data_IF_869786524764
#
_entry.id   IF_869786524764
#
_cell.length_a   1.000
_cell.length_b   1.000
_cell.length_c   1.000
_cell.angle_alpha   90.00
_cell.angle_beta   90.00
_cell.angle_gamma   90.00
#
_symmetry.space_group_name_H-M   'P 1'
#
loop_
_entity.id
_entity.type
_entity.pdbx_description
1 polymer ?
#
# COMPACT_ATOMS: atom_id res chain seq x y z
N UNK A 1 -28.56 -1.50 -15.57
CA UNK A 1 -27.11 -0.66 -15.31
C UNK A 1 -26.95 0.24 -16.24
N UNK A 2 -26.30 1.23 -15.95
CA UNK A 2 -25.93 2.48 -16.86
C UNK A 2 -24.97 2.07 -17.78
N UNK A 3 -25.71 2.17 -18.94
CA UNK A 3 -24.37 1.68 -20.28
C UNK A 3 -23.24 2.68 -20.63
N UNK A 4 -23.02 3.00 -19.41
CA UNK A 4 -22.29 4.36 -19.62
C UNK A 4 -20.46 3.98 -19.26
N UNK A 5 -20.14 4.41 -20.62
CA UNK A 5 -18.09 4.12 -20.25
C UNK A 5 -17.54 5.11 -18.96
N UNK A 6 -16.54 4.39 -18.13
CA UNK A 6 -15.73 4.84 -17.51
C UNK A 6 -14.42 5.34 -17.96
N UNK A 7 -14.01 6.73 -18.22
CA UNK A 7 -13.15 7.57 -18.91
C UNK A 7 -11.64 7.74 -18.15
N UNK A 8 -10.46 6.49 -17.89
CA UNK A 8 -9.66 6.93 -17.09
C UNK A 8 -8.60 7.33 -17.85
N UNK A 9 -8.38 8.93 -17.03
CA UNK A 9 -6.99 8.75 -17.03
C UNK A 9 -5.89 8.46 -16.00
N UNK A 10 -4.59 8.22 -16.12
CA UNK A 10 -3.47 7.96 -16.03
C UNK A 10 -2.32 9.04 -15.42
N UNK A 11 -2.37 9.34 -14.08
CA UNK A 11 -1.21 10.36 -13.67
C UNK A 11 0.06 9.71 -13.09
N UNK A 12 1.08 9.72 -13.71
CA UNK A 12 2.38 9.07 -12.97
C UNK A 12 2.01 7.31 -13.51
N UNK A 13 2.33 6.62 -15.18
CA UNK A 13 1.85 5.85 -15.35
C UNK A 13 3.69 5.19 -15.81
N UNK A 14 3.95 4.81 -14.20
CA UNK A 14 5.57 3.88 -14.20
C UNK A 14 5.13 2.45 -13.94
N UNK A 15 5.98 1.99 -13.37
CA UNK A 15 6.11 0.12 -13.59
C UNK A 15 5.28 -0.72 -13.16
N UNK A 16 4.87 0.08 -11.95
CA UNK A 16 3.91 -0.53 -11.16
C UNK A 16 2.08 -0.38 -12.43
N UNK A 17 1.93 0.63 -12.54
CA UNK A 17 0.86 1.19 -13.14
C UNK A 17 0.79 0.35 -14.73
N UNK A 18 1.85 0.44 -15.09
CA UNK A 18 1.72 -0.49 -16.17
C UNK A 18 1.69 -2.47 -16.12
N UNK A 19 2.16 -2.42 -15.27
CA UNK A 19 2.05 -3.90 -15.17
C UNK A 19 0.65 -4.29 -14.50
N UNK A 20 0.03 -3.52 -13.52
CA UNK A 20 -0.74 -3.92 -13.16
C UNK A 20 -2.18 -2.95 -13.12
N UNK A 21 -2.43 -1.75 -12.94
CA UNK A 21 -3.36 -0.67 -13.13
C UNK A 21 -4.14 -0.72 -14.47
N UNK A 22 -3.22 -0.46 -15.08
CA UNK A 22 -3.57 -0.46 -16.93
C UNK A 22 -4.14 -2.21 -17.33
N UNK A 23 -3.66 -3.17 -17.11
CA UNK A 23 -4.17 -4.41 -17.51
C UNK A 23 -5.45 -4.41 -16.98
N UNK A 24 -5.21 -4.27 -15.63
CA UNK A 24 -6.60 -4.92 -14.43
C UNK A 24 -7.78 -3.78 -15.12
N UNK A 25 -7.93 -2.52 -15.70
CA UNK A 25 -8.25 -1.53 -15.80
C UNK A 25 -9.05 -2.42 -17.60
N UNK A 26 -8.15 -2.60 -18.36
CA UNK A 26 -8.28 -3.27 -20.16
C UNK A 26 -9.24 -4.31 -19.49
N UNK A 27 -9.41 -4.99 -18.80
CA UNK A 27 -10.03 -6.29 -17.85
C UNK A 27 -11.55 -6.12 -18.05
N UNK A 28 -11.99 -4.43 -17.46
CA UNK A 28 -13.60 -4.55 -17.01
C UNK A 28 -14.37 -3.87 -17.84
N UNK A 29 -15.64 -4.25 -18.45
CA UNK A 29 -16.55 -3.85 -19.31
C UNK A 29 -16.84 -2.59 -18.96
N UNK A 30 -16.69 -1.97 -19.67
CA UNK A 30 -17.84 -0.39 -19.82
C UNK A 30 -16.58 0.41 -19.30
N UNK A 31 -14.82 -0.16 -19.27
CA UNK A 31 -13.99 1.26 -18.91
C UNK A 31 -12.93 1.79 -20.22
N UNK A 32 -12.61 2.71 -20.37
CA UNK A 32 -11.76 3.55 -21.63
C UNK A 32 -10.87 4.30 -20.86
N UNK A 33 -9.48 3.38 -21.09
CA UNK A 33 -8.24 4.04 -21.56
C UNK A 33 -7.95 5.66 -21.91
N UNK A 34 -8.41 6.67 -21.50
CA UNK A 34 -8.37 8.10 -22.76
C UNK A 34 -6.98 9.13 -22.64
N UNK A 35 -6.51 8.90 -21.40
CA UNK A 35 -5.28 10.27 -21.04
C UNK A 35 -4.18 9.07 -20.34
N UNK A 36 -3.19 10.04 -20.67
CA UNK A 36 -2.07 10.19 -19.62
C UNK A 36 -1.07 11.36 -19.23
N UNK A 37 -0.32 11.52 -17.93
CA UNK A 37 0.67 12.06 -18.20
C UNK A 37 1.48 11.73 -17.43
N UNK A 38 2.61 11.94 -17.80
CA UNK A 38 4.02 11.54 -16.63
C UNK A 38 4.92 12.36 -16.70
N UNK A 39 6.08 12.63 -15.45
CA UNK A 39 7.21 13.29 -16.11
C UNK A 39 7.84 13.97 -16.75
N UNK A 40 7.46 13.64 -18.04
CA UNK A 40 8.02 13.79 -18.93
C UNK A 40 7.58 13.60 -20.20
N UNK A 41 7.41 14.13 -21.18
CA UNK A 41 6.48 14.05 -22.47
C UNK A 41 6.28 12.19 -23.29
N UNK A 42 7.82 12.20 -23.29
CA UNK A 42 8.43 11.39 -24.07
C UNK A 42 8.02 9.58 -23.34
N UNK A 43 7.70 10.04 -21.88
CA UNK A 43 7.33 8.76 -21.06
C UNK A 43 6.16 8.98 -21.11
N UNK A 44 5.28 9.74 -21.19
CA UNK A 44 3.94 9.59 -21.57
C UNK A 44 3.37 8.71 -22.90
N UNK A 45 4.11 9.26 -23.85
CA UNK A 45 3.77 8.83 -25.57
C UNK A 45 4.02 7.37 -25.35
N UNK A 46 5.49 6.90 -24.75
CA UNK A 46 5.72 5.41 -24.46
C UNK A 46 4.64 4.24 -24.25
N UNK A 47 3.90 5.05 -23.04
CA UNK A 47 2.90 4.57 -22.61
C UNK A 47 2.07 4.57 -23.36
N UNK A 48 1.07 5.41 -24.11
CA UNK A 48 0.21 5.71 -24.74
C UNK A 48 0.31 4.97 -25.85
N UNK A 49 1.37 5.11 -26.24
CA UNK A 49 1.80 3.50 -27.52
C UNK A 49 1.77 2.32 -27.58
N UNK A 50 1.75 1.72 -26.19
CA UNK A 50 2.23 1.00 -25.27
C UNK A 50 0.64 0.18 -25.24
N UNK A 51 -0.26 1.19 -24.74
CA UNK A 51 -2.09 0.23 -24.45
C UNK A 51 -2.81 1.05 -25.39
N UNK A 52 -2.43 2.06 -26.11
CA UNK A 52 -3.68 2.67 -26.80
C UNK A 52 -4.08 3.34 -26.70
N UNK A 53 -2.99 4.60 -25.27
CA UNK A 53 -4.20 5.67 -24.94
C UNK A 53 -4.03 6.80 -26.24
N UNK A 54 -5.16 7.60 -25.79
CA UNK A 54 -5.08 8.13 -27.21
C UNK A 54 -4.41 9.94 -26.62
N UNK A 55 -4.73 10.31 -25.45
CA UNK A 55 -4.17 11.62 -25.52
C UNK A 55 -2.82 11.69 -24.34
N UNK A 56 -2.15 12.36 -24.60
CA UNK A 56 -0.69 12.60 -23.86
C UNK A 56 -0.98 14.14 -23.13
N UNK A 57 -0.70 14.17 -22.12
CA UNK A 57 -0.72 15.49 -21.37
C UNK A 57 0.48 15.70 -20.50
N UNK A 58 0.80 17.06 -20.56
CA UNK A 58 2.54 17.37 -20.22
C UNK A 58 2.31 17.82 -18.74
N UNK A 59 1.22 18.54 -18.22
CA UNK A 59 0.82 19.01 -17.26
C UNK A 59 -0.27 17.73 -16.42
N UNK A 60 -0.56 17.50 -15.37
CA UNK A 60 -0.94 16.42 -14.85
C UNK A 60 -2.77 17.10 -14.38
N UNK A 61 -2.46 18.41 -14.58
CA UNK A 61 -3.31 19.53 -13.85
C UNK A 61 -3.83 19.29 -15.22
N UNK A 62 -3.95 19.48 -16.32
CA UNK A 62 -4.77 19.78 -17.52
C UNK A 62 -5.85 18.09 -17.17
N UNK A 63 -4.97 16.81 -17.62
CA UNK A 63 -5.66 16.14 -17.39
C UNK A 63 -6.94 15.68 -16.24
N UNK A 64 -6.49 15.90 -15.06
CA UNK A 64 -7.15 16.17 -14.32
C UNK A 64 -8.56 16.71 -14.32
N UNK A 65 -8.45 18.27 -14.87
CA UNK A 65 -9.27 18.91 -15.68
C UNK A 65 -10.78 18.80 -16.47
N UNK A 66 -9.77 18.09 -17.87
CA UNK A 66 -9.88 17.31 -18.99
C UNK A 66 -11.77 16.86 -18.50
N UNK A 67 -12.53 17.34 -19.66
CA UNK A 67 -14.22 17.13 -19.45
C UNK A 67 -14.33 15.95 -19.89
N UNK A 68 -13.52 14.98 -20.74
CA UNK A 68 -13.89 13.52 -21.45
C UNK A 68 -12.93 12.49 -20.44
N UNK A 69 -12.40 12.53 -19.16
CA UNK A 69 -12.11 12.41 -18.10
C UNK A 69 -12.89 12.09 -17.02
N UNK A 70 -13.24 10.66 -16.44
CA UNK A 70 -14.38 10.44 -15.67
C UNK A 70 -13.93 10.14 -14.22
N UNK A 71 -12.63 9.51 -14.49
CA UNK A 71 -11.42 9.17 -13.39
C UNK A 71 -10.46 8.97 -13.19
N UNK A 72 -9.43 8.96 -12.51
CA UNK A 72 -8.16 9.43 -12.18
C UNK A 72 -7.54 8.31 -11.67
N UNK A 73 -6.77 7.61 -12.09
CA UNK A 73 -5.39 6.78 -11.33
C UNK A 73 -4.52 7.43 -11.72
N UNK A 74 -3.94 7.59 -10.26
CA UNK A 74 -2.76 8.34 -9.51
C UNK A 74 -1.65 7.37 -8.88
N UNK A 75 -0.32 6.89 -9.71
CA UNK A 75 0.25 6.43 -9.70
C UNK A 75 1.94 6.69 -9.31
N UNK A 76 1.70 7.92 -9.28
CA UNK A 76 3.02 8.69 -8.85
C UNK A 76 3.47 8.23 -7.27
N UNK A 77 4.95 8.94 -6.71
CA UNK A 77 5.11 8.84 -5.74
C UNK A 77 4.56 9.55 -5.12
N UNK A 78 4.55 9.17 -3.54
CA UNK A 78 4.17 10.18 -2.17
C UNK A 78 3.72 11.25 -2.12
N UNK A 79 5.04 12.26 -2.34
CA UNK A 79 4.99 13.72 -2.41
C UNK A 79 4.25 14.01 -3.22
N UNK A 80 3.68 13.33 -4.42
CA UNK A 80 2.27 13.93 -5.03
C UNK A 80 0.76 13.42 -5.01
N UNK A 81 0.90 12.30 -4.12
CA UNK A 81 -0.57 11.93 -4.05
C UNK A 81 -1.71 12.96 -3.45
N UNK A 82 -1.41 13.65 -2.19
CA UNK A 82 -2.21 14.40 -1.87
C UNK A 82 -2.86 15.39 -2.57
N UNK A 83 -1.48 15.85 -3.16
CA UNK A 83 -2.07 17.67 -4.14
C UNK A 83 -3.05 16.46 -5.46
N UNK A 84 -2.65 15.32 -5.77
CA UNK A 84 -3.31 15.28 -7.10
C UNK A 84 -4.86 14.87 -6.92
N UNK A 85 -4.64 13.76 -5.32
CA UNK A 85 -6.18 13.55 -4.82
C UNK A 85 -6.78 14.68 -4.99
N UNK A 86 -6.78 15.86 -3.89
CA UNK A 86 -7.71 17.04 -3.90
C UNK A 86 -7.82 17.69 -4.82
N UNK A 87 -7.04 17.78 -6.10
CA UNK A 87 -7.59 18.51 -7.09
C UNK A 87 -8.31 17.22 -7.97
N UNK A 88 -8.18 16.34 -8.20
CA UNK A 88 -9.01 15.19 -9.23
C UNK A 88 -10.48 15.33 -8.25
N UNK A 89 -10.30 15.35 -6.67
CA UNK A 89 -12.03 15.28 -6.01
C UNK A 89 -12.68 16.86 -6.45
N UNK A 90 -11.58 17.66 -6.38
CA UNK A 90 -12.25 19.38 -6.74
C UNK A 90 -13.12 19.22 -8.14
N UNK A 91 -12.44 18.87 -9.20
CA UNK A 91 -12.50 18.26 -10.38
C UNK A 91 -13.62 17.52 -10.53
N UNK A 92 -14.51 16.83 -9.73
CA UNK A 92 -15.32 16.13 -9.74
C UNK A 92 -15.42 14.74 -10.37
N UNK A 93 -14.00 14.15 -10.28
CA UNK A 93 -13.52 12.63 -10.68
C UNK A 93 -13.74 12.14 -9.77
N UNK A 94 -13.52 10.21 -10.14
CA UNK A 94 -13.59 9.68 -9.22
C UNK A 94 -11.74 9.08 -8.95
N UNK A 95 -11.24 9.10 -7.98
CA UNK A 95 -9.66 8.84 -7.81
C UNK A 95 -9.37 7.12 -6.72
N UNK A 96 -8.86 6.33 -7.73
CA UNK A 96 -7.87 5.29 -7.02
C UNK A 96 -6.44 5.83 -6.99
N UNK A 97 -5.90 6.19 -5.68
CA UNK A 97 -4.57 6.52 -5.22
C UNK A 97 -3.67 5.40 -5.25
N UNK A 98 -2.13 4.97 -5.53
CA UNK A 98 -1.04 3.91 -5.18
C UNK A 98 -0.77 4.59 -3.74
N UNK A 99 -0.47 3.43 -3.12
CA UNK A 99 -0.18 2.92 -1.70
C UNK A 99 1.57 3.34 -2.02
N UNK A 100 1.98 3.77 -1.18
CA UNK A 100 1.59 4.73 -0.01
C UNK A 100 0.99 6.10 0.31
N UNK A 101 -0.13 5.95 0.73
CA UNK A 101 -1.36 7.18 0.94
C UNK A 101 -0.91 8.63 0.62
N UNK A 102 0.08 8.71 1.33
CA UNK A 102 0.42 10.11 1.82
C UNK A 102 2.11 10.23 2.03
N UNK A 103 2.75 11.26 2.23
CA UNK A 103 3.65 11.60 2.91
C UNK A 103 4.12 11.86 4.54
N UNK A 104 2.89 11.86 5.22
CA UNK A 104 2.44 12.11 6.14
C UNK A 104 1.00 11.86 6.83
N UNK A 105 0.82 12.02 8.46
CA UNK A 105 -0.59 11.51 8.50
C UNK A 105 -1.31 13.15 8.23
N UNK A 106 -1.02 14.16 8.09
CA UNK A 106 -2.08 15.59 7.89
C UNK A 106 -2.02 15.53 6.33
N UNK A 107 -1.51 14.96 5.76
CA UNK A 107 -1.80 14.95 4.02
C UNK A 107 -3.22 13.85 4.08
N UNK A 108 -2.88 12.78 4.54
CA UNK A 108 -3.66 11.58 4.97
C UNK A 108 -5.09 12.09 5.49
N UNK A 109 -5.67 13.46 6.50
CA UNK A 109 -6.45 13.87 7.09
C UNK A 109 -7.02 14.41 5.66
N UNK A 110 -6.15 15.53 5.11
CA UNK A 110 -6.69 16.26 4.05
C UNK A 110 -7.50 15.73 2.85
N UNK A 111 -6.81 14.31 2.74
CA UNK A 111 -7.46 13.65 1.90
C UNK A 111 -8.51 12.27 2.43
N UNK A 112 -8.67 12.55 3.43
CA UNK A 112 -9.85 11.80 3.95
C UNK A 112 -10.93 12.85 3.82
N UNK A 113 -10.68 13.71 4.87
CA UNK A 113 -11.41 15.04 4.85
C UNK A 113 -11.96 15.34 3.45
N UNK A 114 -11.71 15.40 2.33
CA UNK A 114 -11.91 15.44 1.01
C UNK A 114 -12.80 14.66 -0.14
N UNK A 115 -12.45 13.40 0.45
CA UNK A 115 -13.31 12.10 -0.08
C UNK A 115 -14.60 11.98 1.16
N UNK A 116 -14.39 12.67 2.12
CA UNK A 116 -15.70 13.19 2.82
C UNK A 116 -16.75 13.97 2.41
N UNK A 117 -16.22 15.07 1.46
CA UNK A 117 -16.87 16.26 1.51
C UNK A 117 -17.45 15.68 0.01
N UNK A 118 -16.92 14.83 -0.79
CA UNK A 118 -17.30 14.36 -1.93
C UNK A 118 -18.42 12.98 -2.05
N UNK A 119 -19.09 12.83 -1.32
CA UNK A 119 -19.79 11.27 -0.99
C UNK A 119 -20.02 10.82 -2.37
N UNK A 120 -20.50 11.00 -3.17
CA UNK A 120 -20.99 11.20 -4.65
C UNK A 120 -19.78 10.39 -5.71
N UNK A 121 -18.58 10.53 -5.33
CA UNK A 121 -17.61 10.25 -5.38
C UNK A 121 -16.79 9.11 -5.06
N UNK A 122 -15.91 8.15 -5.70
CA UNK A 122 -15.68 6.99 -5.38
C UNK A 122 -14.03 7.24 -5.11
N UNK A 123 -13.49 6.79 -3.94
CA UNK A 123 -12.19 7.37 -3.75
C UNK A 123 -11.49 6.29 -3.12
N UNK A 124 -10.68 5.61 -3.84
CA UNK A 124 -9.87 4.28 -3.57
C UNK A 124 -8.36 4.29 -3.19
N UNK A 125 -8.03 4.13 -1.88
CA UNK A 125 -6.37 3.56 -1.92
C UNK A 125 -6.26 1.86 -2.71
N UNK A 126 -4.67 1.85 -3.12
CA UNK A 126 -4.59 0.49 -3.48
C UNK A 126 -4.72 -0.40 -2.40
N UNK A 127 -5.42 -1.33 -2.57
CA UNK A 127 -5.40 -1.90 -1.38
C UNK A 127 -4.04 -3.22 -1.22
N UNK A 128 -3.54 -3.75 -0.12
CA UNK A 128 -2.71 -4.46 0.29
C UNK A 128 -2.49 -6.12 -0.38
N UNK A 129 -2.32 -6.39 -1.66
CA UNK A 129 -2.58 -7.52 -2.44
C UNK A 129 -1.90 -8.83 -1.66
N UNK A 130 -0.98 -8.56 -0.52
CA UNK A 130 -0.58 -9.37 0.14
C UNK A 130 -1.48 -10.15 1.15
N UNK A 131 -2.88 -9.44 1.23
CA UNK A 131 -3.69 -9.73 2.41
C UNK A 131 -5.02 -10.44 1.82
N UNK A 132 -5.28 -9.55 0.49
CA UNK A 132 -6.60 -9.92 -0.05
C UNK A 132 -7.05 -11.06 -0.16
N UNK A 133 -6.54 -12.40 -0.58
CA UNK A 133 -7.15 -13.90 -0.72
C UNK A 133 -7.43 -14.03 0.61
N UNK A 134 -6.57 -13.75 1.97
CA UNK A 134 -7.30 -14.34 3.56
C UNK A 134 -7.95 -13.35 3.88
N UNK A 135 -8.29 -12.29 3.41
CA UNK A 135 -8.77 -10.66 4.29
C UNK A 135 -10.17 -11.45 4.84
N UNK A 136 -10.86 -11.82 3.67
CA UNK A 136 -12.62 -12.39 4.09
C UNK A 136 -12.49 -13.41 5.05
N UNK A 137 -11.64 -14.52 5.08
CA UNK A 137 -11.38 -15.82 5.47
C UNK A 137 -11.24 -15.44 7.17
N UNK A 138 -10.41 -14.46 7.46
CA UNK A 138 -9.42 -13.74 8.54
C UNK A 138 -10.84 -13.69 9.34
N UNK A 139 -11.37 -12.27 8.77
CA UNK A 139 -12.33 -11.52 9.22
C UNK A 139 -13.58 -12.50 10.05
N UNK A 140 -14.20 -13.68 8.63
CA UNK A 140 -15.20 -14.51 9.17
C UNK A 140 -15.03 -15.05 10.11
N UNK A 141 -13.17 -15.91 10.43
CA UNK A 141 -13.14 -16.56 11.21
C UNK A 141 -13.32 -16.33 12.52
N UNK A 142 -12.26 -14.97 13.17
CA UNK A 142 -12.08 -14.00 14.06
C UNK A 142 -14.13 -13.42 14.98
N UNK A 143 -14.55 -13.01 13.68
CA UNK A 143 -16.07 -12.66 13.84
C UNK A 143 -16.98 -13.77 14.70
N UNK A 144 -16.70 -15.01 14.42
CA UNK A 144 -17.01 -16.47 14.12
C UNK A 144 -16.40 -16.98 15.83
N UNK A 145 -15.75 -16.02 16.25
CA UNK A 145 -14.77 -16.63 17.66
C UNK A 145 -13.84 -17.53 17.54
N UNK A 146 -13.35 -18.24 16.53
CA UNK A 146 -12.28 -19.13 16.17
C UNK A 146 -11.21 -18.96 17.20
N UNK A 147 -10.53 -18.08 17.42
CA UNK A 147 -9.61 -17.87 18.30
C UNK A 147 -10.20 -17.46 19.80
N UNK A 148 -11.45 -17.33 20.05
CA UNK A 148 -11.45 -17.10 21.48
C UNK A 148 -11.44 -15.46 21.30
N UNK A 149 -10.59 -15.21 23.37
CA UNK A 149 -10.69 -14.14 23.08
C UNK A 149 -8.64 -14.25 22.65
N UNK A 150 -8.30 -12.65 22.30
CA UNK A 150 -7.45 -12.37 21.38
C UNK A 150 -6.87 -11.76 22.42
N UNK A 151 -5.22 -13.12 22.57
CA UNK A 151 -4.26 -12.69 23.24
C UNK A 151 -3.07 -11.76 22.59
N UNK A 152 -2.72 -12.40 21.73
CA UNK A 152 -1.42 -11.54 21.35
C UNK A 152 -1.82 -11.65 19.83
N UNK A 153 -0.46 -11.43 18.98
CA UNK A 153 -0.39 -10.69 17.61
C UNK A 153 1.22 -10.59 17.26
N UNK A 154 1.73 -11.56 16.60
CA UNK A 154 2.98 -11.76 15.90
C UNK A 154 2.63 -11.19 14.08
N UNK A 155 3.27 -10.46 13.85
CA UNK A 155 3.97 -10.07 12.32
C UNK A 155 4.88 -9.63 11.98
N UNK A 156 5.51 -10.96 11.14
CA UNK A 156 6.84 -10.57 10.65
C UNK A 156 6.88 -10.00 9.12
N UNK A 157 6.95 -8.81 8.59
CA UNK A 157 6.98 -8.37 7.17
C UNK A 157 8.33 -8.48 6.66
N UNK A 158 8.92 -8.72 5.63
CA UNK A 158 10.26 -8.51 5.28
C UNK A 158 10.11 -7.95 3.57
N UNK A 159 10.96 -6.84 3.06
CA UNK A 159 10.83 -6.64 1.66
C UNK A 159 11.82 -6.76 1.34
N UNK A 160 12.03 -7.11 0.58
CA UNK A 160 13.25 -7.70 -0.19
C UNK A 160 14.35 -8.04 0.89
N UNK A 161 14.50 -9.17 1.27
CA UNK A 161 15.30 -9.73 2.01
C UNK A 161 16.47 -10.08 1.59
N UNK A 162 17.40 -9.66 1.50
CA UNK A 162 19.07 -9.58 1.41
C UNK A 162 19.58 -9.27 2.36
N UNK A 163 21.12 -9.57 1.97
CA UNK A 163 22.01 -8.92 3.06
C UNK A 163 22.17 -7.52 2.53
N UNK A 164 22.53 -6.89 3.48
CA UNK A 164 23.24 -5.17 3.47
C UNK A 164 24.12 -5.31 2.09
N UNK A 165 23.29 -4.51 1.43
CA UNK A 165 24.26 -3.77 0.64
C UNK A 165 24.31 -2.31 0.24
N UNK A 166 26.22 -2.08 0.87
CA UNK A 166 26.43 -0.63 1.68
C UNK A 166 26.04 0.41 -0.52
N UNK A 167 26.56 -0.31 -1.40
CA UNK A 167 26.81 0.43 -2.38
C UNK A 167 25.60 0.58 -3.51
N UNK A 168 24.87 -0.08 -3.17
CA UNK A 168 23.26 0.32 -3.69
C UNK A 168 22.74 1.63 -3.48
N UNK A 169 22.65 2.14 -4.53
CA UNK A 169 22.11 3.78 -5.00
C UNK A 169 20.75 4.17 -4.37
N UNK A 170 21.06 5.31 -3.60
CA UNK A 170 19.65 5.67 -3.26
C UNK A 170 18.30 5.54 -4.11
N UNK A 171 17.55 4.96 -3.36
CA UNK A 171 15.95 4.25 -3.84
C UNK A 171 15.06 5.22 -3.65
N UNK A 172 14.20 5.78 -4.14
CA UNK A 172 13.21 6.38 -3.89
C UNK A 172 12.29 6.72 -2.46
N UNK A 173 12.20 5.28 -2.56
CA UNK A 173 11.23 4.69 -1.02
C UNK A 173 12.86 5.35 0.27
N UNK A 174 13.54 4.83 0.20
CA UNK A 174 14.82 5.62 1.03
C UNK A 174 14.77 6.99 1.47
N UNK A 175 14.68 7.90 0.31
CA UNK A 175 14.59 9.49 0.18
C UNK A 175 13.20 9.86 1.33
N UNK A 176 13.15 10.38 2.02
CA UNK A 176 11.96 11.40 2.82
C UNK A 176 11.54 12.24 1.96
N UNK A 177 12.12 13.27 1.24
CA UNK A 177 11.58 14.14 0.39
C UNK A 177 10.47 13.59 -0.95
N UNK A 178 10.63 12.09 -0.86
CA UNK A 178 9.95 11.09 -2.25
C UNK A 178 9.05 10.47 -1.27
N UNK A 179 9.49 9.91 -0.34
CA UNK A 179 8.94 9.19 0.27
C UNK A 179 7.66 8.98 1.44
N UNK A 180 8.02 10.49 1.83
CA UNK A 180 7.82 10.66 3.12
C UNK A 180 8.31 9.67 4.56
N UNK A 181 7.50 9.72 5.84
CA UNK A 181 7.87 9.11 6.81
C UNK A 181 7.31 7.38 6.62
N UNK A 182 7.08 7.09 5.45
CA UNK A 182 6.93 5.70 5.41
C UNK A 182 7.91 4.47 5.15
N UNK A 183 7.77 3.91 5.78
CA UNK A 183 8.68 2.81 6.56
C UNK A 183 8.80 1.67 5.87
N UNK A 184 9.37 0.99 4.92
CA UNK A 184 9.15 -0.45 3.99
C UNK A 184 7.55 -0.54 3.55
N UNK A 185 6.70 -1.32 4.08
CA UNK A 185 5.41 -1.93 3.75
C UNK A 185 4.77 -2.07 5.02
N UNK A 186 5.19 -1.07 5.97
CA UNK A 186 4.30 -0.89 7.26
C UNK A 186 2.89 -0.81 7.37
N UNK A 187 2.53 0.27 6.63
CA UNK A 187 1.53 1.02 6.20
C UNK A 187 0.67 -0.32 5.94
N UNK A 188 1.15 -1.22 4.68
CA UNK A 188 0.23 -2.00 4.02
C UNK A 188 -0.36 -3.04 4.98
N UNK A 189 0.57 -3.59 6.06
CA UNK A 189 0.34 -4.75 6.81
C UNK A 189 -0.04 -3.99 8.14
N UNK A 190 -0.23 -2.97 8.59
CA UNK A 190 -0.59 -2.13 9.38
C UNK A 190 -2.28 -1.97 9.46
N UNK A 191 -2.59 -2.05 7.68
CA UNK A 191 -3.84 -1.44 7.71
C UNK A 191 -4.71 -2.64 7.65
N UNK A 192 -3.76 -3.94 7.17
CA UNK A 192 -4.62 -5.30 7.50
C UNK A 192 -4.72 -5.67 8.89
N UNK A 193 -3.87 -5.47 9.59
CA UNK A 193 -4.29 -5.69 11.13
C UNK A 193 -5.20 -4.70 11.70
N UNK A 194 -5.69 -3.56 11.07
CA UNK A 194 -6.45 -2.51 11.82
C UNK A 194 -8.20 -3.50 11.64
N UNK A 195 -8.16 -4.23 10.25
CA UNK A 195 -9.18 -4.81 10.17
C UNK A 195 -9.59 -6.22 10.93
N UNK A 196 -8.38 -6.74 11.15
CA UNK A 196 -8.56 -8.12 11.61
C UNK A 196 -8.76 -7.75 12.96
N UNK A 197 -7.79 -7.04 13.70
CA UNK A 197 -7.59 -6.76 15.32
C UNK A 197 -7.86 -5.59 15.69
N UNK A 198 -7.98 -4.77 15.09
CA UNK A 198 -8.44 -3.13 15.70
C UNK A 198 -6.90 -2.65 15.42
N UNK A 199 -7.10 -1.24 16.33
CA UNK A 199 -5.86 -0.66 16.24
C UNK A 199 -5.02 -0.36 16.95
N UNK A 200 -3.79 -0.35 17.45
CA UNK A 200 -2.73 0.00 18.84
C UNK A 200 -3.42 1.39 19.58
N UNK A 201 -3.70 0.82 21.08
CA UNK A 201 -3.68 1.88 21.77
C UNK A 201 -2.20 2.44 22.14
N UNK A 202 -1.67 1.57 22.77
CA UNK A 202 0.35 1.83 22.61
C UNK A 202 1.31 1.34 22.20
N UNK A 203 1.87 1.92 21.63
CA UNK A 203 3.42 1.48 20.96
C UNK A 203 4.49 2.00 21.57
N UNK A 204 5.62 0.98 21.44
CA UNK A 204 6.95 1.14 21.84
C UNK A 204 7.61 0.56 20.20
N UNK A 205 8.72 1.49 19.91
CA UNK A 205 9.11 1.11 18.86
C UNK A 205 10.83 1.33 18.55
N UNK A 206 11.37 0.25 18.44
CA UNK A 206 13.34 1.25 17.86
C UNK A 206 13.26 0.82 16.40
N UNK A 207 14.22 1.81 15.62
CA UNK A 207 14.17 1.56 14.23
C UNK A 207 15.82 1.47 14.32
N UNK A 208 16.39 1.34 12.72
CA UNK A 208 17.37 1.33 12.31
C UNK A 208 17.62 1.96 11.06
N UNK A 209 18.55 2.32 10.82
CA UNK A 209 19.15 3.07 9.89
C UNK A 209 20.37 1.92 9.60
N UNK A 210 20.21 1.13 8.36
CA UNK A 210 21.75 0.26 8.80
C UNK A 210 22.78 0.60 7.40
N UNK A 211 22.57 1.67 6.74
CA UNK A 211 22.96 2.41 5.45
C UNK A 211 22.78 3.74 5.31
N UNK A 212 23.48 4.73 6.47
CA UNK A 212 23.31 5.96 6.66
C UNK A 212 23.11 7.02 5.66
N UNK A 213 24.06 6.53 4.66
CA UNK A 213 24.33 7.32 3.78
C UNK A 213 24.19 6.72 2.18
N UNK A 214 23.83 6.62 1.10
CA UNK A 214 23.90 6.36 -0.55
C UNK A 214 24.02 7.61 -1.39
N UNK A 215 24.77 7.19 -2.92
CA UNK A 215 24.46 7.72 -3.43
C UNK A 215 23.63 7.87 -4.10
N UNK A 216 22.89 9.40 -4.96
CA UNK A 216 21.31 9.46 -5.38
C UNK A 216 21.89 9.16 -7.12
N UNK A 217 21.07 9.42 -7.65
CA UNK A 217 21.11 9.10 -9.32
C UNK A 217 22.27 10.32 -10.21
N UNK A 218 22.33 11.01 -9.43
CA UNK A 218 23.31 12.24 -9.72
C UNK A 218 25.08 11.92 -9.31
N UNK A 219 25.25 10.73 -8.41
CA UNK A 219 26.84 10.62 -7.91
C UNK A 219 26.65 11.55 -6.72
N UNK A 220 25.72 12.04 -6.04
CA UNK A 220 25.92 13.04 -4.75
C UNK A 220 25.23 11.88 -3.86
N UNK A 221 26.14 11.90 -2.66
CA UNK A 221 25.68 11.59 -1.11
C UNK A 221 24.07 11.86 -0.82
N UNK A 222 24.05 11.49 -0.28
CA UNK A 222 22.27 12.00 0.39
C UNK A 222 22.32 10.91 1.67
N UNK A 223 21.64 11.65 2.77
CA UNK A 223 21.39 10.52 4.40
C UNK A 223 19.82 9.92 4.05
N UNK A 224 20.02 8.74 4.80
CA UNK A 224 19.20 7.95 4.45
C UNK A 224 18.89 8.08 5.93
N UNK A 225 17.28 8.28 6.02
CA UNK A 225 16.33 8.91 7.27
C UNK A 225 15.68 7.69 7.33
N UNK A 226 15.05 7.39 6.47
CA UNK A 226 13.92 6.39 6.36
C UNK A 226 14.66 4.93 6.81
N UNK A 227 13.82 4.04 7.94
CA UNK A 227 14.57 2.88 8.51
C UNK A 227 14.33 2.07 7.80
N UNK A 228 15.48 0.96 8.00
CA UNK A 228 15.60 -0.25 7.00
C UNK A 228 15.15 -1.27 8.19
N UNK A 229 14.97 -0.69 9.25
CA UNK A 229 14.50 -2.26 10.34
C UNK A 229 13.41 -1.43 11.19
N UNK A 230 12.34 -2.28 11.67
CA UNK A 230 11.20 -1.45 13.12
C UNK A 230 11.10 -2.87 13.25
N UNK A 231 10.95 -2.94 14.25
CA UNK A 231 10.44 -3.62 15.82
C UNK A 231 9.68 -2.68 16.53
N UNK A 232 8.09 -3.01 16.91
CA UNK A 232 7.02 -2.31 17.67
C UNK A 232 6.48 -4.03 18.32
N UNK A 233 6.53 -2.90 19.98
CA UNK A 233 5.71 -3.60 20.87
C UNK A 233 4.43 -2.50 20.40
N UNK A 234 2.88 -3.01 20.90
CA UNK A 234 1.97 -2.84 20.94
C UNK A 234 1.21 -3.48 21.63
N UNK A 235 -0.36 -2.47 22.74
CA UNK A 235 -1.00 -2.88 22.97
C UNK A 235 -2.20 -2.70 22.00
N UNK A 236 -3.46 -3.80 21.87
CA UNK A 236 -4.07 -3.10 21.16
C UNK A 236 -5.78 -3.22 21.58
N UNK A 237 -6.31 -2.64 21.06
CA UNK A 237 -7.87 -2.22 21.86
C UNK A 237 -8.37 -2.98 23.00
N UNK A 238 -8.38 -4.17 22.47
CA UNK A 238 -9.13 -5.23 23.64
C UNK A 238 -8.03 -5.62 24.70
N UNK A 239 -6.82 -5.43 24.77
CA UNK A 239 -5.79 -5.68 26.06
C UNK A 239 -4.91 -6.57 25.07
N UNK A 240 -5.20 -7.12 24.48
CA UNK A 240 -4.01 -7.83 23.59
C UNK A 240 -2.56 -7.48 23.30
N UNK A 241 -1.78 -8.11 23.35
CA UNK A 241 -0.15 -7.94 23.18
C UNK A 241 -0.03 -7.59 21.53
N UNK A 242 0.89 -7.19 20.85
CA UNK A 242 1.69 -7.33 19.32
C UNK A 242 2.57 -7.16 19.81
N UNK A 243 3.06 -7.98 18.74
CA UNK A 243 4.61 -7.59 18.16
C UNK A 243 4.74 -7.73 17.03
N UNK A 244 5.42 -6.66 16.18
CA UNK A 244 5.37 -6.04 14.59
C UNK A 244 7.01 -5.99 14.27
N UNK A 245 7.27 -6.54 13.24
CA UNK A 245 8.53 -6.79 12.71
C UNK A 245 8.69 -5.81 11.47
N UNK A 246 9.19 -4.88 10.90
CA UNK A 246 9.45 -4.61 9.47
C UNK A 246 10.55 -4.50 9.37
N UNK A 247 11.55 -5.09 8.02
CA UNK A 247 12.78 -5.84 8.02
C UNK A 247 13.02 -5.12 6.56
N UNK A 248 14.23 -4.65 5.82
CA UNK A 248 14.80 -5.03 4.85
C UNK A 248 16.35 -5.83 4.78
N UNK A 249 16.59 -6.00 6.01
CA UNK A 249 17.89 -6.21 6.19
C UNK A 249 18.28 -7.39 7.09
N UNK A 250 17.15 -7.88 7.32
CA UNK A 250 17.17 -9.71 7.48
C UNK A 250 16.94 -10.92 6.75
N UNK A 251 18.34 -10.36 6.23
CA UNK A 251 18.56 -11.94 4.87
C UNK A 251 18.28 -13.38 5.73
N UNK A 252 17.72 -14.19 4.85
CA UNK A 252 17.18 -15.44 4.90
C UNK A 252 16.70 -15.58 6.72
N UNK A 253 15.99 -14.49 6.86
CA UNK A 253 15.16 -14.77 7.76
C UNK A 253 13.51 -15.05 7.12
N UNK A 254 12.46 -15.40 8.33
CA UNK A 254 11.45 -15.63 8.18
C UNK A 254 10.67 -14.99 7.34
N UNK A 255 9.95 -15.36 6.18
CA UNK A 255 8.91 -14.81 5.07
C UNK A 255 7.92 -13.35 5.73
N UNK A 256 7.20 -13.05 4.97
CA UNK A 256 5.38 -12.39 5.42
C UNK A 256 4.43 -13.35 6.22
N UNK A 257 4.54 -13.28 7.48
CA UNK A 257 3.45 -13.77 8.05
C UNK A 257 3.21 -13.05 9.09
N UNK A 258 1.49 -13.59 9.65
CA UNK A 258 1.08 -13.28 10.50
C UNK A 258 0.54 -14.32 11.42
N UNK A 259 0.56 -14.50 12.86
CA UNK A 259 -0.03 -15.31 13.78
C UNK A 259 -0.74 -14.20 14.94
N UNK A 260 -1.75 -15.01 15.26
CA UNK A 260 -2.93 -14.32 15.73
C UNK A 260 -3.25 -15.68 16.77
N UNK A 261 -3.12 -15.41 18.10
CA UNK A 261 -3.35 -15.95 19.22
C UNK A 261 -4.77 -15.87 20.05
N UNK A 262 -5.49 -17.07 20.38
CA UNK A 262 -6.18 -16.67 20.93
C UNK A 262 -6.70 -17.62 21.98
N UNK A 263 -7.33 -17.54 23.60
CA UNK A 263 -7.98 -18.42 24.18
C UNK A 263 -8.01 -19.25 23.79
N UNK A 264 -8.56 -19.74 22.62
CA UNK A 264 -9.42 -20.98 21.78
C UNK A 264 -8.86 -21.53 20.39
N UNK A 265 -8.27 -20.32 20.24
CA UNK A 265 -7.30 -21.33 18.69
C UNK A 265 -6.00 -19.97 18.23
N UNK A 266 -5.59 -20.46 17.40
CA UNK A 266 -4.68 -20.11 17.03
C UNK A 266 -4.97 -19.58 14.79
N UNK A 267 -4.54 -18.91 14.53
CA UNK A 267 -4.20 -18.72 13.26
C UNK A 267 -3.12 -18.18 12.70
N UNK A 268 -2.86 -18.88 11.53
CA UNK A 268 -1.29 -17.90 11.12
C UNK A 268 -1.55 -18.26 9.26
N UNK A 269 -1.91 -17.31 9.11
CA UNK A 269 -1.02 -15.98 7.77
C UNK A 269 0.40 -16.76 7.45
N UNK A 270 0.77 -16.95 6.28
CA UNK A 270 2.04 -17.13 5.55
C UNK A 270 1.92 -16.52 3.91
N UNK A 271 1.75 -15.49 4.04
CA UNK A 271 1.41 -14.54 3.12
C UNK A 271 1.87 -14.77 1.47
N UNK A 272 3.12 -15.24 1.52
CA UNK A 272 4.04 -15.43 0.17
C UNK A 272 3.80 -16.76 -0.21
N UNK A 273 3.17 -17.73 0.49
CA UNK A 273 2.66 -18.67 0.71
C UNK A 273 1.20 -19.17 0.30
N UNK A 274 0.90 -17.87 0.17
CA UNK A 274 -0.69 -17.68 0.04
C UNK A 274 -1.36 -18.98 1.02
N UNK A 275 -1.46 -18.98 2.27
CA UNK A 275 -1.98 -19.87 3.22
C UNK A 275 -2.41 -19.65 4.03
N UNK A 276 -3.49 -19.35 4.93
CA UNK A 276 -4.19 -19.67 5.95
C UNK A 276 -4.18 -21.13 6.90
N UNK A 277 -3.77 -21.01 7.86
CA UNK A 277 -3.70 -22.32 8.61
C UNK A 277 -4.49 -21.87 10.15
N UNK A 278 -5.10 -22.79 10.57
CA UNK A 278 -5.79 -22.90 12.14
C UNK A 278 -5.48 -23.72 12.59
N UNK A 279 -5.80 -23.60 14.09
CA UNK A 279 -5.60 -24.80 15.18
C UNK A 279 -6.19 -24.52 16.29
N UNK A 280 -7.00 -25.21 16.85
CA UNK A 280 -8.17 -25.32 18.29
C UNK A 280 -7.34 -25.56 19.33
N UNK A 281 -8.52 -25.38 20.59
CA UNK A 281 -7.66 -26.55 21.67
C UNK A 281 -8.28 -27.70 21.49
N UNK A 282 -6.89 -28.44 21.67
CA UNK A 282 -6.99 -30.34 21.27
C UNK A 282 -6.11 -30.27 20.22
N UNK A 283 -6.18 -29.64 19.19
CA UNK A 283 -5.30 -29.63 18.41
C UNK A 283 -3.50 -29.52 18.09
N UNK A 284 -3.12 -30.63 17.78
CA UNK A 284 -1.39 -30.69 17.92
C UNK A 284 -0.57 -30.05 16.67
N UNK A 285 -1.08 -29.69 15.90
CA UNK A 285 -0.94 -29.09 14.88
C UNK A 285 -1.48 -27.43 13.77
N UNK A 286 -0.93 -26.94 13.22
CA UNK A 286 -2.63 -26.15 12.20
C UNK A 286 -2.53 -26.83 11.03
N UNK A 287 -3.48 -26.62 10.82
CA UNK A 287 -4.23 -27.51 9.69
C UNK A 287 -5.03 -25.74 8.99
N UNK A 288 -4.81 -26.20 6.79
CA UNK A 288 -5.18 -25.59 6.53
C UNK A 288 -7.22 -24.77 6.70
N UNK A 289 -6.94 -24.01 6.01
CA UNK A 289 -8.73 -23.13 6.68
C UNK A 289 -8.94 -22.66 5.67
#
# INVERSE_FOLDING_TARGET
MSDRTIRVGFVGAGRNTRSRHIPGFQKQPGIELVAVANRTRASGERVAKEFGIARVYDDWRELVRAGDVDAVCIGTWPYTHCEMTLAGLAAGKHVLCEARMAMDAAEGRRMLDASRRAPQLVTQLVPSPPTLEADATLARLLAEGYVGELLAVELHATQNPRFVDREEPMHWRSDVALSGHNILNMGIWYEALLRWVGPARRVVAMTKVAVPQRLDANGVWREVKVPDHVDILATLGRGATARLRFSSITALGPGNEVWIFGSDGTLRLEADAKRLSGGRRGDTELREV
#
